data_IF_733520433956
#
_entry.id   IF_733520433956
#
_cell.length_a   1.000
_cell.length_b   1.000
_cell.length_c   1.000
_cell.angle_alpha   90.00
_cell.angle_beta   90.00
_cell.angle_gamma   90.00
#
_symmetry.space_group_name_H-M   'P 1'
#
loop_
_entity.id
_entity.type
_entity.pdbx_description
1 polymer ?
#
# COMPACT_ATOMS: atom_id res chain seq x y z
N UNK A 1 -10.36 3.22 13.65
CA UNK A 1 -10.33 1.55 13.84
C UNK A 1 -10.62 1.05 14.63
N UNK A 2 -11.11 -0.36 14.58
CA UNK A 2 -11.35 -0.91 15.90
C UNK A 2 -10.70 -0.88 17.21
N UNK A 3 -9.26 -0.43 17.04
CA UNK A 3 -9.06 -0.44 18.16
C UNK A 3 -8.11 0.92 18.55
N UNK A 4 -8.70 2.32 17.95
CA UNK A 4 -8.67 3.21 18.49
C UNK A 4 -7.80 4.23 17.48
N UNK A 5 -7.17 3.21 16.71
CA UNK A 5 -6.75 4.26 15.60
C UNK A 5 -7.45 5.25 14.81
N UNK A 6 -6.59 6.75 14.16
CA UNK A 6 -7.67 6.91 13.60
C UNK A 6 -7.06 6.70 12.30
N UNK A 7 -7.94 6.83 10.93
CA UNK A 7 -6.44 6.79 9.83
C UNK A 7 -7.32 8.12 9.28
N UNK A 8 -6.41 8.72 8.36
CA UNK A 8 -6.81 10.09 7.90
C UNK A 8 -7.14 9.69 6.07
N UNK A 9 -7.75 10.25 5.14
CA UNK A 9 -8.30 10.19 4.26
C UNK A 9 -8.78 11.43 3.50
N UNK A 10 -8.41 11.50 2.13
CA UNK A 10 -9.16 12.81 1.34
C UNK A 10 -10.42 11.97 0.50
N UNK A 11 -11.73 13.11 0.96
CA UNK A 11 -12.62 12.66 0.20
C UNK A 11 -12.56 13.82 -1.48
N UNK A 12 -12.82 13.23 -2.61
CA UNK A 12 -12.77 13.71 -3.46
C UNK A 12 -14.39 13.58 -4.23
N UNK A 13 -15.12 15.03 -4.15
CA UNK A 13 -17.10 14.60 -4.47
C UNK A 13 -16.77 14.34 -6.08
N UNK A 14 -17.59 14.00 -6.51
CA UNK A 14 -17.69 14.34 -8.58
C UNK A 14 -18.69 15.52 -8.44
N UNK A 15 -18.14 16.33 -9.68
CA UNK A 15 -19.28 17.35 -10.02
C UNK A 15 -20.64 16.82 -10.66
N UNK A 16 -21.48 15.94 -10.17
CA UNK A 16 -22.77 15.55 -10.64
C UNK A 16 -23.48 15.15 -9.73
N UNK A 17 -24.81 15.37 -10.46
CA UNK A 17 -26.20 14.80 -9.36
C UNK A 17 -26.38 13.21 -9.27
N UNK A 18 -25.98 12.78 -10.47
CA UNK A 18 -25.82 11.13 -10.44
C UNK A 18 -24.02 10.47 -10.16
N UNK A 19 -24.05 9.99 -9.45
CA UNK A 19 -22.36 9.33 -9.29
C UNK A 19 -22.25 8.04 -9.97
N UNK A 20 -20.69 7.78 -10.64
CA UNK A 20 -20.87 6.48 -11.01
C UNK A 20 -20.53 5.10 -10.59
N UNK A 21 -20.00 5.52 -8.97
CA UNK A 21 -19.79 4.86 -7.65
C UNK A 21 -18.92 5.18 -6.89
N UNK A 22 -18.25 4.61 -6.58
CA UNK A 22 -17.35 4.80 -5.23
C UNK A 22 -16.37 4.22 -5.27
N UNK A 23 -14.48 4.73 -5.70
CA UNK A 23 -13.76 3.79 -5.69
C UNK A 23 -12.83 4.28 -3.78
N UNK A 24 -12.26 3.10 -3.50
CA UNK A 24 -11.51 3.47 -2.39
C UNK A 24 -9.99 3.32 -2.97
N UNK A 25 -8.95 3.77 -2.72
CA UNK A 25 -7.38 3.46 -2.58
C UNK A 25 -7.10 3.92 -1.25
N UNK A 26 -6.02 3.08 -1.24
CA UNK A 26 -5.48 2.70 0.26
C UNK A 26 -3.69 2.67 0.13
N UNK A 27 -3.02 3.46 0.53
CA UNK A 27 -1.65 3.29 0.23
C UNK A 27 -0.72 4.20 1.14
N UNK A 28 0.59 3.93 1.26
CA UNK A 28 1.33 4.37 2.14
C UNK A 28 2.15 5.99 1.61
N UNK A 29 1.63 6.43 0.33
CA UNK A 29 2.60 7.47 -0.27
C UNK A 29 1.98 8.68 -0.62
N UNK A 30 1.13 8.88 0.98
CA UNK A 30 0.42 10.31 0.97
C UNK A 30 -0.79 10.66 0.25
N UNK A 31 -1.25 11.90 0.29
CA UNK A 31 -2.72 12.08 -0.73
C UNK A 31 -2.35 13.64 -1.49
N UNK A 32 -1.28 14.18 -1.32
CA UNK A 32 -1.00 15.14 -2.53
C UNK A 32 -0.27 14.69 -3.68
N UNK A 33 0.00 15.38 -4.89
CA UNK A 33 0.24 15.45 -6.07
C UNK A 33 1.83 14.36 -5.61
N UNK A 34 1.87 13.75 -6.51
CA UNK A 34 1.04 13.21 -7.90
C UNK A 34 0.09 12.34 -7.66
N UNK A 35 -0.09 11.93 -6.32
CA UNK A 35 -1.11 10.65 -5.91
C UNK A 35 -2.22 11.31 -6.16
N UNK A 36 -3.00 12.55 -5.87
CA UNK A 36 -3.93 13.21 -5.77
C UNK A 36 -4.74 13.23 -7.28
N UNK A 37 -3.34 13.66 -7.53
CA UNK A 37 -4.01 13.25 -9.14
C UNK A 37 -4.38 12.00 -10.03
N UNK A 38 -3.23 11.30 -10.24
CA UNK A 38 -3.32 10.15 -10.96
C UNK A 38 -4.90 9.13 -10.20
N UNK A 39 -4.89 9.13 -8.81
CA UNK A 39 -6.02 7.68 -7.83
C UNK A 39 -6.95 8.83 -7.52
N UNK A 40 -7.56 10.14 -7.51
CA UNK A 40 -8.09 11.06 -7.28
C UNK A 40 -9.00 11.67 -8.35
N UNK A 41 -8.30 12.92 -8.35
CA UNK A 41 -9.34 13.57 -9.18
C UNK A 41 -9.08 13.25 -10.65
N UNK A 42 -8.90 12.54 -11.10
CA UNK A 42 -9.22 11.77 -12.46
C UNK A 42 -10.47 11.01 -12.78
N UNK A 43 -10.26 10.66 -11.57
CA UNK A 43 -11.61 9.64 -11.48
C UNK A 43 -12.88 10.41 -10.95
N UNK A 44 -12.57 11.20 -10.14
CA UNK A 44 -13.45 12.56 -9.69
C UNK A 44 -14.15 13.44 -11.03
N UNK A 45 -13.56 13.51 -11.64
CA UNK A 45 -14.03 13.86 -12.95
C UNK A 45 -14.38 13.28 -13.72
N UNK A 46 -14.42 11.81 -13.70
CA UNK A 46 -15.35 11.23 -14.28
C UNK A 46 -16.60 10.62 -13.90
N UNK A 47 -16.76 11.28 -12.56
CA UNK A 47 -18.13 10.88 -11.77
C UNK A 47 -18.20 10.05 -10.29
N UNK A 48 -16.93 9.56 -10.05
CA UNK A 48 -16.48 8.61 -8.73
C UNK A 48 -16.76 10.06 -7.85
N UNK A 49 -17.12 9.48 -6.66
CA UNK A 49 -16.76 9.80 -5.29
C UNK A 49 -15.54 8.82 -5.16
N UNK A 50 -14.39 9.25 -4.72
CA UNK A 50 -12.99 9.07 -4.48
C UNK A 50 -12.48 9.42 -2.77
N UNK A 51 -12.14 7.98 -2.52
CA UNK A 51 -11.28 8.39 -0.60
C UNK A 51 -10.33 7.55 -1.18
N UNK A 52 -9.21 8.88 -0.89
CA UNK A 52 -7.60 8.64 -1.06
C UNK A 52 -7.07 8.57 0.41
N UNK A 53 -6.76 7.23 0.75
CA UNK A 53 -6.72 6.54 2.51
C UNK A 53 -5.10 6.78 2.56
N UNK A 54 -4.31 7.63 3.68
CA UNK A 54 -3.00 7.15 3.94
C UNK A 54 -3.17 5.99 5.21
N UNK A 55 -2.44 5.09 4.63
CA UNK A 55 -2.33 3.67 5.57
C UNK A 55 -1.90 4.00 6.81
N UNK A 56 -2.25 3.15 8.01
CA UNK A 56 -1.63 3.03 9.78
C UNK A 56 -0.17 3.78 9.52
N UNK A 57 0.27 5.07 10.41
CA UNK A 57 1.08 5.14 10.55
C UNK A 57 2.23 5.92 9.43
N UNK A 58 1.63 6.44 8.56
CA UNK A 58 2.02 7.68 7.24
C UNK A 58 0.60 8.27 7.37
N UNK A 59 1.65 9.79 6.63
CA UNK A 59 0.91 10.85 6.62
C UNK A 59 -0.09 11.40 6.83
N UNK A 60 -0.36 11.15 8.78
CA UNK A 60 -1.28 12.12 9.49
C UNK A 60 -1.73 10.88 10.12
N UNK A 61 -1.84 9.70 9.81
CA UNK A 61 -3.12 8.23 10.12
C UNK A 61 -1.96 8.17 11.31
N UNK A 62 -2.31 7.59 12.32
CA UNK A 62 -2.80 7.04 13.51
C UNK A 62 -1.68 5.83 13.56
N UNK A 63 -0.96 5.47 14.59
CA UNK A 63 -0.26 3.95 14.81
C UNK A 63 0.93 4.21 14.16
N UNK A 64 1.76 3.07 14.32
CA UNK A 64 2.87 2.51 13.34
C UNK A 64 2.62 1.68 12.28
N UNK A 65 3.74 2.33 11.33
CA UNK A 65 3.63 1.80 9.88
C UNK A 65 4.33 0.39 9.53
N UNK A 66 3.99 -0.41 9.80
CA UNK A 66 4.58 -1.66 9.57
C UNK A 66 4.00 -2.30 8.17
N UNK A 67 4.47 -2.33 7.59
CA UNK A 67 4.29 -2.43 5.64
C UNK A 67 3.44 -3.74 5.89
N UNK A 68 2.43 -3.66 5.19
CA UNK A 68 1.77 -4.71 4.74
C UNK A 68 0.64 -5.35 6.16
N UNK A 69 1.19 -5.01 7.38
CA UNK A 69 0.60 -5.99 8.79
C UNK A 69 -1.06 -5.63 8.69
N UNK A 70 -0.81 -4.40 8.71
CA UNK A 70 -2.58 -4.57 9.39
C UNK A 70 -3.44 -3.63 8.26
N UNK A 71 -2.98 -4.34 6.92
CA UNK A 71 -4.35 -3.43 5.71
C UNK A 71 -5.14 -4.76 5.59
N UNK A 72 -5.68 -5.79 5.83
CA UNK A 72 -6.81 -6.41 6.11
C UNK A 72 -7.48 -6.12 6.93
N UNK A 73 -7.29 -5.82 8.53
CA UNK A 73 -8.41 -5.50 9.30
C UNK A 73 -8.30 -3.85 9.15
N UNK A 74 -7.59 -3.20 8.73
CA UNK A 74 -7.74 -1.47 8.61
C UNK A 74 -8.45 -0.96 7.16
N UNK A 75 -8.73 -2.17 6.69
CA UNK A 75 -9.24 -2.28 4.72
C UNK A 75 -10.78 -3.00 5.59
N UNK A 76 -11.28 -3.73 6.21
CA UNK A 76 -12.52 -3.65 6.81
C UNK A 76 -12.84 -2.65 7.05
N UNK A 77 -12.44 -2.23 7.91
CA UNK A 77 -12.51 -0.92 9.44
C UNK A 77 -12.72 -0.20 8.13
N UNK A 78 -12.37 0.36 7.72
CA UNK A 78 -12.39 1.37 6.77
C UNK A 78 -13.75 1.28 5.80
N UNK A 79 -14.00 -0.09 5.33
CA UNK A 79 -15.64 -0.55 4.65
C UNK A 79 -16.44 -0.25 5.59
N UNK A 80 -16.46 -0.65 7.13
CA UNK A 80 -17.30 -0.20 7.73
C UNK A 80 -17.60 1.12 7.84
N UNK A 81 -16.64 2.06 7.97
CA UNK A 81 -16.80 3.74 7.86
C UNK A 81 -17.58 4.19 6.76
N UNK A 82 -16.77 3.66 5.72
CA UNK A 82 -17.47 4.09 4.27
C UNK A 82 -18.84 4.09 4.13
N UNK A 83 -19.76 2.95 4.94
CA UNK A 83 -21.01 2.73 4.74
C UNK A 83 -21.80 3.71 5.48
N UNK A 84 -21.36 4.45 6.72
CA UNK A 84 -21.62 5.30 7.15
C UNK A 84 -21.74 6.59 6.73
N UNK A 85 -21.31 7.11 5.37
CA UNK A 85 -21.00 8.02 4.83
C UNK A 85 -22.42 8.43 3.91
N UNK A 86 -22.91 9.55 4.05
CA UNK A 86 -24.01 10.28 3.35
C UNK A 86 -23.90 10.04 1.88
N UNK A 87 -22.73 10.05 1.70
CA UNK A 87 -22.38 10.15 0.08
C UNK A 87 -22.07 8.56 -0.58
N UNK A 88 -22.07 8.21 0.24
CA UNK A 88 -21.60 6.55 -0.34
C UNK A 88 -22.78 5.83 -0.94
N UNK A 89 -22.67 5.23 -2.12
CA UNK A 89 -23.29 4.92 -3.79
C UNK A 89 -23.79 3.58 -3.49
N UNK A 90 -23.41 2.98 -2.18
CA UNK A 90 -23.74 1.37 -1.43
C UNK A 90 -22.97 0.29 -2.49
N UNK A 91 -21.83 0.47 -3.06
CA UNK A 91 -20.76 -0.16 -3.88
C UNK A 91 -19.51 0.62 -3.95
N UNK A 92 -18.41 -0.06 -3.97
CA UNK A 92 -17.28 0.40 -3.99
C UNK A 92 -16.07 -0.12 -5.15
N UNK A 93 -15.45 0.28 -5.46
CA UNK A 93 -14.36 -0.91 -6.41
C UNK A 93 -12.94 -0.16 -5.91
N UNK A 94 -11.70 -0.85 -6.15
CA UNK A 94 -10.39 -0.33 -5.39
C UNK A 94 -9.72 -0.59 -7.22
N UNK A 95 -8.46 0.66 -7.22
CA UNK A 95 -7.44 0.63 -7.72
C UNK A 95 -6.54 1.24 -7.31
N UNK A 96 -5.08 0.51 -7.54
CA UNK A 96 -3.64 0.86 -7.09
C UNK A 96 -2.74 0.36 -7.91
N UNK A 97 -1.42 0.55 -7.72
CA UNK A 97 -0.58 -0.16 -8.37
C UNK A 97 0.47 -0.28 -7.00
N UNK A 98 1.37 -1.45 -6.89
CA UNK A 98 2.15 -2.03 -5.72
C UNK A 98 1.63 -2.13 -4.53
N UNK A 99 2.30 -1.43 -3.19
CA UNK A 99 1.90 -1.52 -2.36
C UNK A 99 0.06 -0.82 -2.30
N UNK A 100 -0.73 -0.39 -3.32
CA UNK A 100 -2.07 0.04 -3.41
C UNK A 100 -2.43 -1.25 -3.98
N UNK A 101 -1.79 -2.09 -4.77
CA UNK A 101 -2.39 -3.51 -4.82
C UNK A 101 -2.81 -4.16 -3.79
N UNK A 102 -1.59 -4.54 -3.05
CA UNK A 102 -1.50 -5.41 -1.82
C UNK A 102 -2.67 -5.16 -1.06
N UNK A 103 -3.02 -4.04 -0.84
CA UNK A 103 -4.25 -3.13 0.10
C UNK A 103 -5.40 -3.85 -0.61
N UNK A 104 -5.75 -3.97 -1.86
CA UNK A 104 -6.74 -4.18 -2.70
C UNK A 104 -6.76 -5.67 -2.33
N UNK A 105 -5.83 -6.75 -2.67
CA UNK A 105 -5.83 -8.17 -1.74
C UNK A 105 -6.30 -8.17 -0.58
N UNK A 106 -5.69 -7.62 0.29
CA UNK A 106 -6.14 -7.65 1.51
C UNK A 106 -7.11 -7.74 2.06
N UNK A 107 -8.00 -6.44 1.56
CA UNK A 107 -9.71 -6.63 1.46
C UNK A 107 -10.69 -7.79 0.54
N UNK A 108 -10.06 -8.41 -0.56
CA UNK A 108 -10.39 -9.73 -1.22
C UNK A 108 -9.96 -10.76 -0.53
N UNK A 109 -9.26 -10.87 0.63
CA UNK A 109 -9.11 -11.71 1.44
C UNK A 109 -10.65 -12.53 2.53
N UNK A 110 -11.54 -11.18 2.40
CA UNK A 110 -12.20 -11.65 3.23
C UNK A 110 -13.36 -10.23 2.26
N UNK A 111 -14.08 -10.70 0.93
CA UNK A 111 -14.53 -9.54 0.13
C UNK A 111 -15.90 -9.00 0.87
N UNK A 112 -15.72 -7.69 1.22
CA UNK A 112 -17.14 -7.31 1.53
C UNK A 112 -18.42 -7.14 0.57
N UNK A 113 -19.36 -7.33 0.35
CA UNK A 113 -20.47 -7.29 -0.04
C UNK A 113 -20.35 -5.92 -1.04
N UNK A 114 -20.48 -5.10 -0.68
CA UNK A 114 -20.41 -3.81 -1.47
C UNK A 114 -19.26 -3.76 -2.14
N UNK A 115 -17.70 -4.43 -2.69
CA UNK A 115 -17.18 -4.40 -3.31
C UNK A 115 -17.58 -5.19 -4.77
N UNK A 116 -17.54 -4.19 -5.98
CA UNK A 116 -17.80 -4.26 -7.24
C UNK A 116 -16.67 -4.86 -7.81
N UNK A 117 -15.70 -4.46 -7.62
CA UNK A 117 -14.34 -4.95 -8.50
C UNK A 117 -12.92 -4.65 -8.01
N UNK A 118 -12.15 -4.81 -8.49
CA UNK A 118 -10.75 -4.19 -8.10
C UNK A 118 -9.85 -4.37 -9.44
N UNK A 119 -8.99 -3.13 -9.75
CA UNK A 119 -7.99 -2.84 -10.04
C UNK A 119 -6.48 -3.04 -10.16
N UNK A 120 -5.53 -4.09 -10.13
CA UNK A 120 -4.41 -4.39 -9.28
C UNK A 120 -3.09 -3.89 -10.97
N UNK A 121 -2.42 -3.27 -10.35
CA UNK A 121 -1.38 -3.13 -10.92
C UNK A 121 -0.21 -3.22 -10.25
N UNK A 122 0.51 -4.84 -11.06
CA UNK A 122 1.94 -4.67 -10.21
C UNK A 122 1.81 -4.83 -8.83
N UNK A 123 0.66 -5.43 -8.39
CA UNK A 123 0.13 -5.80 -6.59
C UNK A 123 0.51 -7.36 -6.03
N UNK A 124 1.48 -7.32 -5.02
CA UNK A 124 2.10 -8.51 -4.55
C UNK A 124 0.92 -9.58 -4.18
N UNK A 125 -0.09 -10.47 -4.10
CA UNK A 125 -0.77 -11.11 -2.93
C UNK A 125 -0.06 -11.47 -1.78
N UNK A 126 1.45 -11.98 -2.20
CA UNK A 126 2.14 -12.63 -1.37
C UNK A 126 4.22 -12.08 -1.20
N UNK A 127 3.68 -11.25 -0.37
CA UNK A 127 5.05 -10.42 -0.31
C UNK A 127 6.04 -11.24 0.09
N UNK A 128 6.38 -12.27 0.84
CA UNK A 128 7.69 -13.14 0.87
C UNK A 128 8.01 -14.06 -0.69
N UNK A 129 7.38 -13.89 -1.74
CA UNK A 129 7.21 -13.93 -2.84
C UNK A 129 8.01 -13.18 -3.79
N UNK A 130 7.47 -12.25 -3.54
CA UNK A 130 8.15 -10.70 -4.22
C UNK A 130 9.69 -10.66 -3.64
N UNK A 131 9.94 -11.10 -2.34
CA UNK A 131 11.17 -10.61 -1.47
C UNK A 131 12.24 -11.53 -1.44
N UNK A 132 11.49 -12.69 -1.56
CA UNK A 132 12.79 -14.22 -1.56
C UNK A 132 12.12 -15.00 -2.37
N UNK A 133 11.18 -14.87 -3.59
CA UNK A 133 10.85 -15.62 -4.68
C UNK A 133 12.00 -16.31 -5.65
N UNK A 134 12.93 -15.93 -5.80
CA UNK A 134 14.31 -15.79 -6.55
C UNK A 134 14.96 -17.13 -5.83
N UNK A 135 14.84 -17.30 -4.65
CA UNK A 135 15.97 -17.96 -3.47
C UNK A 135 16.75 -17.35 -2.87
N UNK A 136 16.65 -15.61 -4.04
CA UNK A 136 17.94 -14.65 -2.95
C UNK A 136 16.79 -13.35 -2.77
N UNK A 137 17.26 -12.58 -1.40
CA UNK A 137 16.52 -11.34 -1.22
C UNK A 137 16.84 -10.39 -2.24
N UNK A 138 15.90 -9.87 -2.28
CA UNK A 138 15.75 -8.40 -3.69
C UNK A 138 15.88 -7.21 -3.06
N UNK A 139 17.06 -7.21 -2.53
CA UNK A 139 17.68 -5.90 -2.12
C UNK A 139 17.95 -4.99 -2.46
N UNK A 140 17.53 -4.71 -4.19
CA UNK A 140 17.42 -3.73 -4.83
C UNK A 140 16.67 -2.82 -4.78
N UNK A 141 15.76 -3.44 -4.89
CA UNK A 141 13.76 -3.00 -4.71
C UNK A 141 13.62 -2.57 -3.49
N UNK A 142 14.37 -3.85 -2.48
CA UNK A 142 13.66 -3.40 -1.03
C UNK A 142 13.99 -2.35 0.09
N UNK A 143 15.43 -2.74 -0.50
CA UNK A 143 16.44 -1.38 0.30
C UNK A 143 16.13 0.26 -0.58
N UNK A 144 15.44 0.18 -2.02
CA UNK A 144 15.48 1.56 -2.30
C UNK A 144 14.21 1.94 -1.85
N UNK A 145 13.05 1.23 -1.94
CA UNK A 145 12.00 1.16 -1.47
C UNK A 145 11.53 1.90 0.39
N UNK A 146 12.54 0.91 1.39
CA UNK A 146 12.64 0.93 2.30
C UNK A 146 13.34 2.55 2.77
N UNK A 147 14.23 2.69 1.95
CA UNK A 147 14.78 4.51 2.09
C UNK A 147 13.77 5.44 1.76
N UNK A 148 12.85 5.20 0.65
CA UNK A 148 12.12 6.07 -0.05
C UNK A 148 10.77 6.44 1.56
N UNK A 149 10.32 5.15 2.05
CA UNK A 149 9.34 5.08 2.58
C UNK A 149 9.52 5.67 3.89
N UNK A 150 10.97 5.66 4.29
CA UNK A 150 11.00 6.17 6.04
C UNK A 150 11.63 7.34 5.70
N UNK A 151 11.92 8.06 4.71
CA UNK A 151 11.92 9.33 4.29
C UNK A 151 10.94 10.35 4.15
N UNK A 152 10.05 9.60 3.16
CA UNK A 152 8.78 10.43 2.48
C UNK A 152 8.10 11.42 3.33
N UNK A 153 7.78 11.62 4.60
CA UNK A 153 7.48 12.42 5.41
C UNK A 153 7.93 13.38 6.18
N UNK A 154 9.81 13.63 5.79
CA UNK A 154 10.63 14.35 6.78
C UNK A 154 10.69 15.40 5.75
N UNK A 155 11.57 17.06 6.81
CA UNK A 155 11.90 17.95 6.24
C UNK A 155 12.17 18.43 4.78
N UNK A 156 12.56 17.29 4.21
CA UNK A 156 13.29 17.56 2.64
C UNK A 156 11.86 17.06 1.54
N UNK A 157 10.77 16.86 1.96
CA UNK A 157 9.91 16.77 0.96
C UNK A 157 9.64 17.22 -0.42
N UNK A 158 10.96 18.34 -0.60
CA UNK A 158 10.80 19.20 -1.35
C UNK A 158 10.87 18.64 -3.04
N UNK A 159 10.09 18.33 -3.39
CA UNK A 159 10.07 17.97 -4.71
C UNK A 159 10.77 16.44 -5.60
N UNK A 160 10.91 15.59 -5.37
CA UNK A 160 11.43 14.49 -5.69
C UNK A 160 10.73 13.24 -5.98
N UNK A 161 10.18 13.73 -7.79
CA UNK A 161 9.54 12.74 -8.19
C UNK A 161 9.77 11.47 -7.92
N UNK A 162 9.04 10.02 -8.40
CA UNK A 162 9.81 8.72 -8.41
C UNK A 162 10.88 8.40 -9.32
N UNK A 163 11.67 9.09 -10.01
CA UNK A 163 13.05 8.78 -10.77
C UNK A 163 14.03 8.94 -9.56
N UNK A 164 14.16 9.29 -8.29
CA UNK A 164 14.69 8.78 -6.95
C UNK A 164 15.08 7.07 -6.69
N UNK A 165 13.81 6.41 -7.05
CA UNK A 165 14.10 5.48 -6.50
C UNK A 165 15.02 3.90 -6.81
N UNK A 166 15.70 4.34 -8.16
CA UNK A 166 17.09 3.56 -8.75
C UNK A 166 18.22 4.24 -8.36
N UNK A 167 18.38 5.12 -7.95
CA UNK A 167 19.72 6.02 -8.34
C UNK A 167 20.45 6.50 -7.15
N UNK A 168 20.38 6.20 -5.59
CA UNK A 168 21.17 6.70 -4.77
C UNK A 168 22.68 6.42 -4.54
N UNK A 169 23.46 7.12 -5.00
CA UNK A 169 24.98 6.22 -4.47
C UNK A 169 25.22 5.60 -3.67
N UNK A 170 24.05 6.01 -2.40
CA UNK A 170 24.06 5.68 -1.29
C UNK A 170 23.34 4.15 -0.92
N UNK A 171 22.55 4.31 -1.49
CA UNK A 171 21.75 2.74 -1.75
C UNK A 171 22.84 1.79 -2.72
N UNK A 172 23.12 2.56 -3.53
CA UNK A 172 24.15 0.84 -4.62
C UNK A 172 25.22 1.09 -3.74
N UNK A 173 25.83 1.51 -2.94
CA UNK A 173 26.92 1.40 -1.65
C UNK A 173 26.31 0.66 -0.77
N UNK A 174 24.93 0.88 0.07
CA UNK A 174 24.68 -0.05 0.75
C UNK A 174 24.01 -1.75 -0.01
N UNK A 175 24.11 -1.61 -1.04
CA UNK A 175 23.44 -2.91 -1.48
C UNK A 175 24.68 -3.88 -1.85
N UNK A 176 25.76 -3.57 -2.28
CA UNK A 176 27.15 -3.91 -2.20
C UNK A 176 27.65 -3.99 -0.73
N UNK A 177 27.57 -4.53 0.35
CA UNK A 177 27.57 -3.98 1.68
C UNK A 177 27.73 -5.15 2.59
N UNK A 178 28.78 -6.04 3.27
CA UNK A 178 27.94 -7.26 3.74
C UNK A 178 28.78 -7.03 5.22
N UNK A 179 27.76 -7.52 6.34
CA UNK A 179 26.82 -8.34 6.12
C UNK A 179 25.69 -7.61 5.47
N UNK A 180 24.44 -7.32 4.80
CA UNK A 180 23.37 -6.92 4.20
C UNK A 180 22.84 -6.31 5.31
N UNK A 181 22.67 -6.72 6.65
CA UNK A 181 21.52 -5.99 7.22
C UNK A 181 22.79 -4.85 8.09
N UNK A 182 23.71 -5.01 8.00
CA UNK A 182 24.44 -3.77 8.72
C UNK A 182 24.75 -2.93 7.97
N UNK A 183 25.13 -3.00 6.81
CA UNK A 183 24.53 -1.90 5.34
C UNK A 183 23.57 -1.67 5.65
N UNK A 184 22.40 -2.15 5.79
CA UNK A 184 21.01 -1.59 5.41
C UNK A 184 20.91 -0.42 6.49
N UNK A 185 21.37 -1.07 8.00
CA UNK A 185 21.46 -0.04 9.23
C UNK A 185 21.92 1.10 8.82
N UNK A 186 23.04 1.31 7.90
CA UNK A 186 23.99 2.21 8.24
C UNK A 186 23.43 3.14 7.20
N UNK A 187 22.31 2.65 6.23
CA UNK A 187 21.69 4.11 5.08
C UNK A 187 20.17 3.99 5.82
N UNK A 188 19.56 3.36 6.23
CA UNK A 188 18.04 3.51 7.04
C UNK A 188 18.24 4.03 8.68
N UNK A 189 19.48 3.85 9.02
CA UNK A 189 19.38 3.92 10.53
C UNK A 189 17.94 3.55 10.92
N UNK A 190 17.25 3.68 12.12
CA UNK A 190 16.06 3.19 12.67
C UNK A 190 14.75 3.53 11.65
N UNK A 191 14.63 4.32 10.68
CA UNK A 191 13.43 4.62 9.71
C UNK A 191 13.03 3.63 9.15
N UNK A 192 13.57 2.31 9.19
CA UNK A 192 12.68 1.05 8.49
C UNK A 192 13.10 -0.38 9.21
N UNK A 193 12.60 -0.46 10.30
CA UNK A 193 12.72 -1.63 11.28
C UNK A 193 12.64 -2.77 10.76
N UNK A 194 11.57 -2.74 9.85
CA UNK A 194 10.72 -4.24 9.41
C UNK A 194 12.02 -4.73 8.28
N UNK A 195 12.67 -3.83 7.75
CA UNK A 195 13.81 -4.65 6.59
C UNK A 195 14.65 -5.54 6.83
N UNK A 196 15.62 -5.21 8.31
CA UNK A 196 15.93 -6.58 8.87
C UNK A 196 15.37 -7.47 9.09
N UNK A 197 13.94 -7.67 9.55
CA UNK A 197 12.91 -8.82 9.70
C UNK A 197 12.79 -9.52 8.76
N UNK A 198 12.43 -8.35 7.57
CA UNK A 198 12.60 -9.50 5.88
C UNK A 198 13.79 -10.23 5.74
N UNK A 199 15.37 -9.77 6.12
CA UNK A 199 16.46 -10.42 5.83
C UNK A 199 16.76 -11.63 6.54
N UNK A 200 15.96 -11.93 7.79
CA UNK A 200 16.19 -12.42 9.07
C UNK A 200 15.13 -13.82 8.82
N UNK A 201 14.31 -13.58 8.20
CA UNK A 201 12.98 -14.60 8.14
C UNK A 201 13.06 -15.10 6.63
N UNK A 202 13.84 -15.91 5.76
CA UNK A 202 14.38 -16.19 4.61
C UNK A 202 13.32 -17.75 4.14
N UNK A 203 13.41 -18.32 5.34
CA UNK A 203 12.16 -19.29 4.36
C UNK A 203 10.92 -19.00 4.37
N UNK A 204 10.40 -19.63 3.14
CA UNK A 204 9.03 -19.18 2.88
C UNK A 204 7.58 -19.55 3.61
N UNK A 205 7.82 -20.92 4.42
CA UNK A 205 7.11 -21.35 5.37
C UNK A 205 7.11 -20.56 6.53
N UNK A 206 7.94 -19.54 6.91
CA UNK A 206 7.87 -19.18 8.39
C UNK A 206 6.49 -18.09 8.44
N UNK A 207 6.02 -18.48 10.01
CA UNK A 207 5.11 -17.78 10.64
C UNK A 207 5.13 -16.21 10.18
N UNK A 208 6.12 -15.44 10.26
CA UNK A 208 6.09 -14.59 10.30
C UNK A 208 5.59 -13.87 8.78
N UNK A 209 5.61 -14.15 7.87
CA UNK A 209 4.87 -13.70 6.81
C UNK A 209 3.28 -14.04 6.48
N UNK A 210 3.02 -14.92 7.55
CA UNK A 210 1.55 -15.08 7.45
C UNK A 210 0.29 -13.81 7.24
N UNK A 211 0.80 -12.60 8.15
CA UNK A 211 0.02 -11.00 8.00
C UNK A 211 0.99 -10.50 6.23
N UNK A 212 1.33 -11.42 5.78
CA UNK A 212 1.91 -10.56 4.59
C UNK A 212 1.78 -11.26 3.24
N UNK A 213 0.62 -11.96 3.70
CA UNK A 213 -0.26 -13.00 2.43
C UNK A 213 -1.50 -12.76 2.42
N UNK A 214 -1.93 -12.72 0.82
CA UNK A 214 -3.31 -12.67 1.14
C UNK A 214 -3.42 -13.80 -0.10
N UNK A 215 -2.90 -15.01 0.01
CA UNK A 215 -3.00 -15.97 -1.00
C UNK A 215 -4.15 -16.70 -0.98
N UNK A 216 -5.22 -16.99 -0.04
CA UNK A 216 -6.87 -17.14 0.40
C UNK A 216 -7.68 -16.24 -0.42
N UNK A 217 -7.07 -14.85 -0.81
CA UNK A 217 -8.13 -13.76 -1.73
C UNK A 217 -8.15 -14.79 -3.59
N UNK A 218 -7.55 -15.31 -3.42
CA UNK A 218 -7.16 -15.80 -5.07
C UNK A 218 -8.58 -16.76 -4.98
N UNK A 219 -9.24 -17.81 -3.55
CA UNK A 219 -9.92 -18.65 -3.93
C UNK A 219 -11.44 -18.22 -3.18
N UNK A 220 -11.20 -16.40 -2.65
CA UNK A 220 -12.63 -15.96 -2.62
C UNK A 220 -13.14 -14.90 -3.05
N UNK A 221 -11.99 -14.48 -4.56
CA UNK A 221 -12.96 -13.35 -4.90
C UNK A 221 -13.94 -13.43 -6.21
N UNK A 222 -15.11 -13.26 -5.68
CA UNK A 222 -16.29 -13.10 -6.67
C UNK A 222 -16.21 -12.02 -7.70
N UNK A 223 -15.19 -11.32 -7.52
CA UNK A 223 -15.82 -9.86 -8.38
C UNK A 223 -15.30 -9.68 -9.68
N UNK A 224 -15.13 -9.14 -10.71
CA UNK A 224 -14.38 -8.66 -11.43
C UNK A 224 -13.24 -8.34 -11.20
N UNK A 225 -11.66 -8.87 -11.77
CA UNK A 225 -10.72 -8.25 -11.38
C UNK A 225 -10.13 -8.29 -12.63
N UNK A 226 -9.42 -7.08 -12.36
CA UNK A 226 -8.63 -6.59 -13.24
C UNK A 226 -7.10 -6.65 -13.49
N UNK A 227 -6.02 -7.22 -13.74
CA UNK A 227 -4.63 -7.17 -13.23
C UNK A 227 -3.52 -6.73 -14.23
N UNK A 228 -3.02 -5.75 -13.92
CA UNK A 228 -2.01 -5.32 -15.03
C UNK A 228 -0.29 -5.86 -14.13
N UNK A 229 0.15 -6.39 -15.32
CA UNK A 229 1.68 -6.76 -14.50
C UNK A 229 2.23 -6.66 -15.81
N UNK A 230 3.96 -6.68 -15.55
CA UNK A 230 5.08 -6.70 -16.82
C UNK A 230 6.20 -7.21 -16.23
#
# INVERSE_FOLDING_TARGET
MHDGVRLVADHYAPITSSPAGTLLVRGPYGRAFPFSLAFARLYAARGYHVVLQSVRGTFGSGGVFEPMVNEATDGADTVVWLREQPWFTGRFATVGVSYLGFTQWAVLQDPPPELAAAVITSGPHDFNASVWGTGSFAINDFLAWSDLVSRQEGSRRIMTGIPRLLGSRKVAKAVGGVPMGAAARTLLGTGAPWFESWIEHSASDDPFWNPLRCNEALDRVQVPVLLLGG
#
